data_IF_008658966910
#
_entry.id   IF_008658966910
#
_cell.length_a   1.000
_cell.length_b   1.000
_cell.length_c   1.000
_cell.angle_alpha   90.00
_cell.angle_beta   90.00
_cell.angle_gamma   90.00
#
_symmetry.space_group_name_H-M   'P 1'
#
loop_
_entity.id
_entity.type
_entity.pdbx_description
1 polymer ?
#
# COMPACT_ATOMS: atom_id res chain seq x y z
N UNK A 1 -7.32 9.21 7.28
CA UNK A 1 -6.06 8.41 6.95
C UNK A 1 -6.19 6.97 5.99
N UNK A 2 -5.51 7.47 4.70
CA UNK A 2 -5.76 6.66 3.47
C UNK A 2 -4.71 6.32 2.64
N UNK A 3 -4.14 5.04 2.93
CA UNK A 3 -3.67 3.80 2.27
C UNK A 3 -4.10 3.55 0.98
N UNK A 4 -2.84 4.12 0.33
CA UNK A 4 -2.67 3.60 -1.64
C UNK A 4 -1.93 2.81 -1.34
N UNK A 5 -2.05 1.71 -2.39
CA UNK A 5 -2.07 0.31 -2.62
C UNK A 5 -1.00 0.56 -3.75
N UNK A 6 0.14 -0.44 -4.14
CA UNK A 6 1.21 -0.11 -5.37
C UNK A 6 0.48 -0.07 -6.43
N UNK A 7 -0.38 -0.95 -6.64
CA UNK A 7 -1.17 -0.77 -7.91
C UNK A 7 -2.07 0.34 -8.55
N UNK A 8 -2.33 1.08 -7.70
CA UNK A 8 -2.78 2.44 -7.69
C UNK A 8 -1.68 3.42 -7.94
N UNK A 9 -0.76 3.42 -7.42
CA UNK A 9 0.77 4.16 -7.51
C UNK A 9 1.40 4.16 -9.02
N UNK A 10 1.79 2.93 -9.14
CA UNK A 10 2.31 2.50 -10.96
C UNK A 10 1.05 2.79 -11.40
N UNK A 11 0.15 3.01 -11.79
CA UNK A 11 -0.92 3.31 -12.48
C UNK A 11 -1.10 4.50 -13.03
N UNK A 12 -0.86 5.63 -11.89
CA UNK A 12 -0.44 6.88 -12.17
C UNK A 12 0.76 7.19 -12.34
N UNK A 13 1.38 6.37 -11.90
CA UNK A 13 2.93 7.22 -12.64
C UNK A 13 3.34 7.05 -14.36
N UNK A 14 2.31 5.75 -14.93
CA UNK A 14 2.16 5.03 -15.94
C UNK A 14 1.12 5.72 -17.08
N UNK A 15 0.27 7.11 -16.22
CA UNK A 15 -0.84 8.19 -16.84
C UNK A 15 -1.78 6.45 -17.58
N UNK A 16 -2.27 5.91 -16.18
CA UNK A 16 -3.19 5.33 -16.51
C UNK A 16 -4.39 5.72 -16.35
N UNK A 17 -5.16 5.98 -16.84
CA UNK A 17 -6.59 6.62 -16.11
C UNK A 17 -7.84 5.96 -15.98
N UNK A 18 -7.55 5.38 -14.84
CA UNK A 18 -8.59 3.94 -13.87
C UNK A 18 -9.26 5.20 -12.94
N UNK A 19 -10.38 4.38 -12.57
CA UNK A 19 -11.48 4.75 -11.56
C UNK A 19 -10.74 5.05 -9.73
N UNK A 20 -9.49 4.13 -9.79
CA UNK A 20 -8.70 4.22 -8.56
C UNK A 20 -7.91 5.44 -8.63
N UNK A 21 -6.74 5.57 -9.83
CA UNK A 21 -6.24 7.10 -9.89
C UNK A 21 -7.07 8.00 -9.81
N UNK A 22 -7.93 7.97 -10.39
CA UNK A 22 -9.24 9.54 -10.38
C UNK A 22 -9.85 9.87 -8.57
N UNK A 23 -9.75 8.39 -7.89
CA UNK A 23 -10.24 9.40 -6.56
C UNK A 23 -8.84 9.27 -6.11
N UNK A 24 -7.45 8.31 -6.45
CA UNK A 24 -6.50 9.29 -5.64
C UNK A 24 -6.19 10.38 -5.92
N UNK A 25 -6.40 10.78 -7.18
CA UNK A 25 -6.18 12.27 -7.75
C UNK A 25 -6.95 13.28 -6.80
N UNK A 26 -8.40 12.92 -6.18
CA UNK A 26 -9.07 13.50 -5.73
C UNK A 26 -8.62 13.85 -4.50
N UNK A 27 -7.96 12.85 -3.74
CA UNK A 27 -7.56 12.69 -2.29
C UNK A 27 -6.55 13.75 -2.57
N UNK A 28 -5.69 13.68 -3.31
CA UNK A 28 -4.43 14.76 -3.20
C UNK A 28 -5.09 15.88 -3.06
N UNK A 29 -5.83 16.77 -3.81
CA UNK A 29 -6.50 17.85 -4.49
C UNK A 29 -7.43 18.00 -3.11
N UNK A 30 -7.86 17.27 -2.44
CA UNK A 30 -8.50 17.84 -0.94
C UNK A 30 -8.13 17.88 0.17
N UNK A 31 -6.32 17.56 -0.16
CA UNK A 31 -5.19 17.69 1.34
C UNK A 31 -5.61 16.61 2.39
N UNK A 32 -6.02 15.08 1.85
CA UNK A 32 -6.24 13.96 2.40
C UNK A 32 -4.78 13.49 2.80
N UNK A 33 -4.54 13.07 4.41
CA UNK A 33 -3.93 12.64 4.66
C UNK A 33 -3.36 11.08 3.65
N UNK A 34 -2.60 11.44 3.57
CA UNK A 34 -1.92 9.80 2.48
C UNK A 34 -1.05 9.05 3.25
N UNK A 35 -1.02 8.16 3.26
CA UNK A 35 -0.38 6.78 4.08
C UNK A 35 0.35 6.05 2.84
N UNK A 36 1.84 5.66 3.94
CA UNK A 36 2.44 4.57 2.98
C UNK A 36 2.72 3.85 3.84
N UNK A 37 3.00 2.35 3.64
CA UNK A 37 3.69 1.28 4.79
C UNK A 37 5.07 0.46 3.76
N UNK A 38 5.97 0.64 4.57
CA UNK A 38 7.03 -0.63 4.28
C UNK A 38 6.93 -1.59 2.54
N UNK A 39 5.86 -2.16 2.57
CA UNK A 39 5.72 -3.41 1.90
C UNK A 39 5.22 -2.40 0.46
N UNK A 40 4.40 -1.57 0.63
CA UNK A 40 3.71 -0.67 -0.49
C UNK A 40 4.70 0.20 -1.18
N UNK A 41 5.98 0.70 -0.30
CA UNK A 41 6.94 1.39 -0.93
C UNK A 41 8.07 0.58 -1.42
N UNK A 42 8.35 -1.20 -0.69
CA UNK A 42 8.89 -1.65 -1.29
C UNK A 42 8.46 -2.35 -3.09
N UNK A 43 7.25 -2.58 -2.75
CA UNK A 43 6.85 -3.00 -4.40
C UNK A 43 6.55 -1.53 -5.43
N UNK A 44 6.94 -0.41 -4.69
CA UNK A 44 6.72 0.40 -5.74
C UNK A 44 8.16 1.01 -6.17
N UNK A 45 9.19 0.98 -5.34
CA UNK A 45 10.49 1.58 -5.35
C UNK A 45 10.91 0.29 -6.30
N UNK A 46 11.04 -0.90 -5.94
CA UNK A 46 11.87 -2.15 -6.63
C UNK A 46 11.66 -1.69 -8.25
N UNK A 47 10.68 -1.59 -8.68
CA UNK A 47 9.94 -1.79 -10.11
C UNK A 47 10.69 -0.30 -10.75
N UNK A 48 10.88 0.43 -9.93
CA UNK A 48 11.94 1.49 -10.88
C UNK A 48 13.20 1.70 -11.28
N UNK A 49 13.82 1.44 -12.60
CA UNK A 49 15.17 1.31 -13.17
C UNK A 49 15.70 3.15 -13.40
N UNK A 50 14.98 3.68 -13.43
CA UNK A 50 15.43 5.28 -13.50
C UNK A 50 16.15 5.54 -12.36
N UNK A 51 17.52 6.49 -12.63
CA UNK A 51 17.56 6.80 -11.06
C UNK A 51 16.95 7.92 -10.67
N UNK A 52 16.82 8.76 -11.80
CA UNK A 52 16.41 10.19 -10.70
C UNK A 52 14.57 9.67 -10.69
N UNK A 53 14.06 8.85 -11.49
CA UNK A 53 12.40 8.73 -11.15
C UNK A 53 12.58 8.05 -10.01
N UNK A 54 13.08 6.95 -9.22
CA UNK A 54 13.76 6.52 -8.07
C UNK A 54 13.63 7.54 -7.14
N UNK A 55 14.81 8.39 -7.31
CA UNK A 55 14.93 9.43 -6.04
C UNK A 55 14.09 10.41 -6.20
N UNK A 56 12.77 10.94 -7.14
CA UNK A 56 11.67 11.63 -6.83
C UNK A 56 10.81 11.00 -6.15
N UNK A 57 10.46 9.31 -6.43
CA UNK A 57 9.82 9.19 -5.77
C UNK A 57 9.70 8.17 -4.16
N UNK A 58 11.36 8.58 -4.26
CA UNK A 58 11.74 8.26 -2.60
C UNK A 58 11.04 9.16 -1.80
N UNK A 59 11.69 10.95 -2.42
CA UNK A 59 11.39 11.94 -2.14
C UNK A 59 10.02 12.12 -1.50
N UNK A 60 8.93 11.61 -2.72
CA UNK A 60 6.94 12.37 -2.25
C UNK A 60 6.78 10.84 -1.45
N UNK A 61 7.33 9.76 -1.76
CA UNK A 61 6.82 9.00 -0.45
C UNK A 61 7.18 9.72 1.52
N UNK A 62 8.14 10.20 1.20
CA UNK A 62 8.52 10.93 2.61
C UNK A 62 7.99 11.48 2.76
N UNK A 63 7.12 12.24 2.41
CA UNK A 63 6.17 13.21 3.03
C UNK A 63 4.55 12.68 3.38
N UNK A 64 5.10 10.94 2.99
CA UNK A 64 3.28 10.64 3.39
C UNK A 64 3.36 10.39 5.03
N UNK A 65 2.37 9.82 5.11
CA UNK A 65 2.17 9.47 7.00
C UNK A 65 2.68 7.67 6.39
N UNK A 66 3.83 7.31 7.61
CA UNK A 66 4.00 6.24 7.51
C UNK A 66 3.69 5.68 8.67
N UNK A 67 2.88 4.37 8.11
CA UNK A 67 2.62 3.53 9.01
C UNK A 67 3.24 2.19 9.23
N UNK A 68 4.06 1.83 10.40
CA UNK A 68 4.90 0.56 10.67
C UNK A 68 4.49 -0.60 10.67
N UNK A 69 4.83 -1.23 10.03
CA UNK A 69 4.11 -2.44 11.02
C UNK A 69 5.00 -3.68 11.89
N UNK A 70 4.51 -3.80 13.08
CA UNK A 70 5.11 -4.10 13.90
C UNK A 70 4.90 -5.96 14.15
N UNK A 71 5.33 -6.84 15.14
CA UNK A 71 5.01 -8.19 15.66
C UNK A 71 3.53 -8.62 15.96
N UNK A 72 3.05 -7.66 16.33
CA UNK A 72 1.63 -7.64 16.31
C UNK A 72 0.79 -7.71 14.85
N UNK A 73 0.76 -6.45 14.14
CA UNK A 73 0.76 -6.71 12.75
C UNK A 73 0.92 -8.14 12.09
N UNK A 74 2.00 -9.03 11.98
CA UNK A 74 2.62 -9.92 11.28
C UNK A 74 1.76 -10.96 11.76
N UNK A 75 1.76 -11.36 13.16
CA UNK A 75 0.68 -12.29 13.90
C UNK A 75 -0.87 -12.05 13.13
N UNK A 76 -1.26 -11.02 13.68
CA UNK A 76 -2.78 -10.97 12.98
C UNK A 76 -2.93 -11.11 11.55
N UNK A 77 -2.03 -11.12 10.59
CA UNK A 77 -1.66 -11.18 9.46
C UNK A 77 -1.87 -12.71 9.36
N UNK A 78 -0.88 -13.39 10.08
CA UNK A 78 -1.22 -14.69 10.48
C UNK A 78 -2.75 -15.50 10.29
N UNK A 79 -3.07 -15.12 11.31
CA UNK A 79 -4.48 -14.81 12.00
C UNK A 79 -5.64 -15.43 10.84
N UNK A 80 -5.61 -14.24 10.17
CA UNK A 80 -6.37 -13.54 9.13
C UNK A 80 -6.49 -14.81 8.13
N UNK A 81 -5.08 -14.89 7.47
CA UNK A 81 -4.71 -16.43 6.90
C UNK A 81 -5.53 -17.81 7.30
N UNK A 82 -5.19 -18.08 8.54
CA UNK A 82 -5.45 -19.46 9.21
C UNK A 82 -7.15 -19.55 9.22
N UNK A 83 -7.27 -18.37 9.25
CA UNK A 83 -8.93 -18.33 9.47
C UNK A 83 -9.83 -18.07 8.49
N UNK A 84 -9.40 -17.50 7.07
CA UNK A 84 -9.88 -17.56 6.12
C UNK A 84 -10.06 -18.94 5.43
N UNK A 85 -8.59 -19.81 5.57
CA UNK A 85 -7.99 -20.87 5.33
C UNK A 85 -9.33 -21.78 5.88
N UNK A 86 -9.61 -22.11 7.25
CA UNK A 86 -10.83 -22.76 7.78
C UNK A 86 -12.08 -22.93 7.28
N UNK A 87 -12.23 -21.44 6.37
CA UNK A 87 -13.23 -20.85 5.93
C UNK A 87 -13.47 -21.81 4.17
N UNK A 88 -12.17 -22.32 4.22
CA UNK A 88 -11.74 -22.63 2.61
C UNK A 88 -11.68 -22.16 1.53
N UNK A 89 -10.97 -20.43 2.15
CA UNK A 89 -10.95 -19.42 1.50
C UNK A 89 -9.28 -19.25 1.30
N UNK A 90 -8.62 -19.41 -0.02
CA UNK A 90 -7.13 -19.35 -0.39
C UNK A 90 -6.83 -17.65 -1.22
N UNK A 91 -6.09 -17.28 -0.13
CA UNK A 91 -5.31 -16.03 -0.88
C UNK A 91 -3.81 -16.59 -0.77
N UNK A 92 -3.25 -15.65 -1.92
CA UNK A 92 -1.98 -16.72 -2.45
C UNK A 92 -0.50 -16.02 -2.21
N UNK A 93 -1.42 -14.49 -2.16
CA UNK A 93 -0.21 -12.80 -1.81
C UNK A 93 -0.19 -12.88 -0.10
N UNK A 94 1.14 -13.40 0.40
CA UNK A 94 1.13 -12.81 1.90
C UNK A 94 1.04 -11.21 2.24
N UNK A 95 1.61 -10.79 1.00
CA UNK A 95 1.62 -9.12 1.16
C UNK A 95 0.26 -8.34 1.62
N UNK A 96 -0.69 -8.97 0.86
CA UNK A 96 -2.11 -8.65 1.02
C UNK A 96 -2.72 -8.77 2.58
N UNK A 97 -1.98 -10.24 3.41
CA UNK A 97 -2.70 -10.10 4.51
C UNK A 97 -2.11 -9.40 5.47
N UNK A 98 -0.46 -8.65 5.18
CA UNK A 98 -0.12 -7.73 5.77
C UNK A 98 -0.48 -6.33 5.64
N UNK A 99 -1.06 -6.24 4.43
CA UNK A 99 -1.74 -5.07 4.01
C UNK A 99 -2.81 -5.01 5.19
N UNK A 100 -3.83 -5.79 4.82
CA UNK A 100 -5.24 -6.35 5.44
C UNK A 100 -4.96 -6.00 7.15
N UNK A 101 -4.35 -6.29 7.53
CA UNK A 101 -4.12 -6.46 8.94
C UNK A 101 -3.94 -4.73 9.62
N UNK A 102 -2.68 -4.24 8.54
CA UNK A 102 -2.35 -2.65 9.01
C UNK A 102 -3.52 -2.14 8.96
N UNK A 103 -4.24 -2.17 8.20
CA UNK A 103 -5.94 -1.18 8.46
C UNK A 103 -6.67 -1.76 9.32
N UNK A 104 -6.50 -2.77 9.87
CA UNK A 104 -7.33 -3.18 10.88
C UNK A 104 -6.98 -2.34 12.36
N UNK A 105 -5.52 -2.50 12.09
CA UNK A 105 -5.07 -1.74 13.18
C UNK A 105 -5.27 -0.53 12.85
N UNK A 106 -5.48 0.78 12.30
CA UNK A 106 -5.31 1.85 11.89
C UNK A 106 -6.99 2.08 12.02
N UNK A 107 -7.82 0.95 11.73
CA UNK A 107 -9.30 2.14 12.02
C UNK A 107 -9.40 3.35 12.43
#
# INVERSE_FOLDING_TARGET
>A
MILIDSTVWINFFADQQTTEVSKFESFVNEEEDLCVCGVIMTELLQGISDDQEFQKTKTLLAEMIYLPMSSTTFIQSAEIYRTLRKMGITIRKTIDFLIAALCIEHE
#
